data_IF_843729460565
#
_entry.id   IF_843729460565
#
_cell.length_a   1.000
_cell.length_b   1.000
_cell.length_c   1.000
_cell.angle_alpha   90.00
_cell.angle_beta   90.00
_cell.angle_gamma   90.00
#
_symmetry.space_group_name_H-M   'P 1'
#
loop_
_entity.id
_entity.type
_entity.pdbx_description
1 polymer ?
#
# COMPACT_ATOMS: atom_id res chain seq x y z
N UNK A 1 -44.37 -14.96 -1.57
CA UNK A 1 -45.02 -13.95 -0.80
C UNK A 1 -44.91 -14.52 0.08
N UNK A 2 -44.92 -14.36 1.92
CA UNK A 2 -44.42 -14.49 3.17
C UNK A 2 -43.42 -15.48 3.50
N UNK A 3 -42.90 -15.40 4.23
CA UNK A 3 -42.82 -14.13 5.47
C UNK A 3 -41.47 -14.67 6.68
N UNK A 4 -41.09 -14.07 7.32
CA UNK A 4 -40.33 -14.15 8.58
C UNK A 4 -38.67 -14.07 8.69
N UNK A 5 -37.98 -13.39 8.99
CA UNK A 5 -38.31 -12.48 10.57
C UNK A 5 -37.45 -12.45 11.65
N UNK A 6 -37.37 -11.58 12.29
CA UNK A 6 -36.90 -11.81 13.81
C UNK A 6 -35.02 -11.60 14.18
N UNK A 7 -35.07 -9.91 14.19
CA UNK A 7 -33.59 -9.76 14.90
C UNK A 7 -33.67 -10.79 16.45
N UNK A 8 -32.22 -11.19 16.90
CA UNK A 8 -31.89 -10.96 18.39
C UNK A 8 -30.58 -10.73 18.51
N UNK A 9 -30.13 -9.61 19.38
CA UNK A 9 -28.57 -9.80 19.93
C UNK A 9 -28.83 -10.47 21.23
N UNK A 10 -27.73 -11.25 21.43
CA UNK A 10 -27.13 -11.60 22.80
C UNK A 10 -25.63 -10.96 22.96
N UNK A 11 -25.35 -10.28 24.11
CA UNK A 11 -24.45 -10.08 24.53
C UNK A 11 -23.91 -11.37 25.45
N UNK A 12 -22.13 -11.53 25.61
CA UNK A 12 -22.43 -11.72 27.03
C UNK A 12 -20.80 -11.64 27.06
N UNK A 13 -20.76 -10.49 28.34
CA UNK A 13 -19.22 -10.24 28.84
C UNK A 13 -18.49 -11.64 29.48
N UNK A 14 -17.98 -11.51 29.85
CA UNK A 14 -16.75 -11.88 31.38
C UNK A 14 -15.17 -11.07 30.86
N UNK A 15 -15.34 -10.64 32.91
CA UNK A 15 -14.16 -10.10 33.65
C UNK A 15 -13.23 -10.99 33.64
N UNK A 16 -11.91 -10.72 34.12
CA UNK A 16 -10.70 -10.27 35.01
C UNK A 16 -9.97 -9.50 35.06
N UNK A 17 -9.98 -8.82 36.30
CA UNK A 17 -9.48 -8.55 37.22
C UNK A 17 -7.91 -8.66 37.24
N UNK A 18 -7.44 -7.52 37.98
CA UNK A 18 -5.77 -7.26 38.30
C UNK A 18 -5.30 -5.49 38.76
N UNK A 19 -6.17 -5.90 39.89
CA UNK A 19 -5.73 -4.78 40.65
C UNK A 19 -3.93 -4.39 40.80
N UNK A 20 -3.03 -3.13 40.87
CA UNK A 20 -2.23 -2.85 40.87
C UNK A 20 -2.04 -1.30 41.94
N UNK A 21 -2.75 -0.98 42.51
CA UNK A 21 -2.18 0.48 43.23
C UNK A 21 -1.20 0.24 44.47
N UNK A 22 -0.45 1.55 43.44
CA UNK A 22 0.83 1.73 44.47
C UNK A 22 0.61 3.76 44.49
N UNK A 23 0.17 4.17 45.07
CA UNK A 23 0.67 5.82 45.54
C UNK A 23 2.22 5.56 46.26
N UNK A 24 2.79 6.96 45.46
CA UNK A 24 2.48 8.10 46.88
C UNK A 24 3.05 9.16 46.07
N UNK A 25 2.21 10.00 46.75
CA UNK A 25 3.17 11.46 47.69
C UNK A 25 2.77 12.41 46.28
N UNK A 26 1.90 13.44 46.34
CA UNK A 26 2.02 14.89 46.82
C UNK A 26 3.13 15.42 46.03
N UNK A 27 2.86 16.24 44.76
CA UNK A 27 3.66 17.73 44.36
C UNK A 27 2.71 18.35 43.62
N UNK A 28 2.37 19.20 43.77
CA UNK A 28 1.38 20.32 42.67
C UNK A 28 2.67 21.14 41.69
N UNK A 29 2.52 21.18 40.60
CA UNK A 29 2.90 22.27 39.43
C UNK A 29 3.58 21.68 38.24
N UNK A 30 3.84 21.98 37.17
CA UNK A 30 2.77 23.06 36.62
C UNK A 30 2.24 22.45 35.08
N UNK A 31 0.77 22.87 34.93
CA UNK A 31 -0.21 22.12 33.59
C UNK A 31 1.33 22.25 32.70
N UNK A 32 1.18 20.79 32.16
CA UNK A 32 1.91 20.05 31.15
C UNK A 32 0.96 19.19 30.06
N UNK A 33 0.77 20.40 29.26
CA UNK A 33 -0.57 19.17 28.61
C UNK A 33 0.17 18.29 27.89
N UNK A 34 0.22 17.26 27.93
CA UNK A 34 0.63 15.63 27.46
C UNK A 34 -0.17 15.89 25.98
N UNK A 35 1.16 16.96 24.89
CA UNK A 35 1.67 16.21 23.79
C UNK A 35 0.68 14.98 23.16
N UNK A 36 -0.38 14.70 22.23
CA UNK A 36 -1.09 14.16 21.48
C UNK A 36 -0.05 14.04 20.34
N UNK A 37 0.70 13.20 20.46
CA UNK A 37 1.97 13.02 19.76
C UNK A 37 1.85 11.19 19.82
N UNK A 38 0.85 10.30 20.32
CA UNK A 38 0.79 8.80 20.29
C UNK A 38 0.27 8.31 19.07
N UNK A 39 0.06 9.54 18.43
CA UNK A 39 -0.71 8.77 16.95
C UNK A 39 0.60 9.10 15.98
N UNK A 40 1.43 9.53 15.83
CA UNK A 40 2.40 9.71 14.77
C UNK A 40 3.55 8.87 14.82
N UNK A 41 3.57 7.93 15.74
CA UNK A 41 4.76 6.89 15.76
C UNK A 41 4.03 5.82 15.04
N UNK A 42 2.57 5.61 15.31
CA UNK A 42 1.74 4.19 14.93
C UNK A 42 1.44 4.74 13.37
N UNK A 43 1.26 5.40 12.57
CA UNK A 43 1.55 6.01 11.44
C UNK A 43 2.36 5.46 10.69
N UNK A 44 3.47 6.03 11.21
CA UNK A 44 4.78 5.55 10.31
C UNK A 44 5.24 4.24 10.22
N UNK A 45 4.90 3.26 11.58
CA UNK A 45 5.21 1.50 11.41
C UNK A 45 4.01 1.31 10.06
N UNK A 46 2.64 1.63 10.18
CA UNK A 46 2.23 1.09 8.85
C UNK A 46 2.70 1.37 7.47
N UNK A 47 2.94 2.69 7.38
CA UNK A 47 3.69 3.20 6.16
C UNK A 47 4.57 2.00 5.63
N UNK A 48 5.59 2.32 6.64
CA UNK A 48 6.90 1.00 6.20
C UNK A 48 6.45 -0.09 5.88
N UNK A 49 5.58 -0.72 6.58
CA UNK A 49 5.19 -2.32 6.82
C UNK A 49 4.64 -2.41 4.94
N UNK A 50 3.59 -1.04 4.79
CA UNK A 50 3.14 -0.92 3.68
C UNK A 50 4.15 -1.08 2.69
N UNK A 51 5.38 -0.06 2.54
CA UNK A 51 5.99 -0.30 1.70
C UNK A 51 7.01 -1.19 1.31
N UNK A 52 7.20 -2.09 2.89
CA UNK A 52 7.70 -3.46 2.16
C UNK A 52 6.68 -4.34 1.78
N UNK A 53 5.59 -4.65 1.73
CA UNK A 53 4.70 -5.56 1.17
C UNK A 53 4.76 -5.02 -0.26
N UNK A 54 4.63 -3.47 -0.88
CA UNK A 54 5.05 -3.28 -2.17
C UNK A 54 6.34 -3.87 -2.97
N UNK A 55 7.41 -3.49 -2.16
CA UNK A 55 8.37 -3.90 -2.45
C UNK A 55 8.82 -5.48 -2.54
N UNK A 56 8.06 -6.31 -2.15
CA UNK A 56 8.10 -8.08 -2.35
C UNK A 56 6.69 -8.28 -3.50
N UNK A 57 6.26 -6.98 -3.98
CA UNK A 57 4.75 -7.55 -4.63
C UNK A 57 3.72 -7.91 -4.36
N UNK A 58 3.60 -7.90 -3.06
CA UNK A 58 2.37 -8.04 -2.38
C UNK A 58 1.27 -7.25 -2.75
N UNK A 59 0.76 -6.92 -3.17
CA UNK A 59 0.25 -5.52 -3.36
C UNK A 59 -1.64 -5.97 -2.79
N UNK A 60 -1.75 -7.00 -3.11
CA UNK A 60 -3.31 -7.06 -2.40
C UNK A 60 -3.02 -7.15 -1.08
N UNK A 61 -2.08 -7.23 -0.56
CA UNK A 61 -1.59 -7.18 1.12
C UNK A 61 -1.81 -5.85 1.53
N UNK A 62 -1.09 -5.15 0.21
CA UNK A 62 -0.60 -3.92 0.66
C UNK A 62 -1.83 -2.82 0.73
N UNK A 63 -2.58 -2.96 -0.40
CA UNK A 63 -3.94 -2.40 -0.40
C UNK A 63 -5.04 -2.95 0.63
N UNK A 64 -4.81 -4.11 1.16
CA UNK A 64 -6.10 -4.29 2.24
C UNK A 64 -5.06 -3.62 3.34
N UNK A 65 -4.21 -3.69 4.03
CA UNK A 65 -3.62 -2.23 4.96
C UNK A 65 -3.93 -0.92 4.50
N UNK A 66 -3.74 -0.68 3.57
CA UNK A 66 -4.46 1.05 3.38
C UNK A 66 -5.32 1.28 3.71
N UNK A 67 -6.34 0.22 3.36
CA UNK A 67 -7.68 0.23 3.65
C UNK A 67 -8.06 0.57 5.13
N UNK A 68 -7.71 -1.08 5.77
CA UNK A 68 -7.35 -0.79 7.49
C UNK A 68 -6.65 0.42 7.83
N UNK A 69 -5.40 0.66 7.63
CA UNK A 69 -4.95 1.77 8.31
C UNK A 69 -5.73 3.35 8.13
N UNK A 70 -6.23 3.50 6.79
CA UNK A 70 -7.07 4.52 6.47
C UNK A 70 -8.50 4.87 7.37
N UNK A 71 -9.25 3.52 7.64
CA UNK A 71 -10.21 3.06 8.11
C UNK A 71 -10.15 3.69 10.14
N UNK A 72 -9.01 3.08 10.23
CA UNK A 72 -8.48 3.23 12.02
C UNK A 72 -7.71 5.01 12.19
N UNK A 73 -7.86 5.46 11.08
CA UNK A 73 -6.86 6.64 11.08
C UNK A 73 -5.54 6.40 11.16
N UNK A 74 -4.63 5.66 10.92
CA UNK A 74 -3.22 5.42 11.02
C UNK A 74 -2.56 5.90 10.13
N UNK A 75 -3.54 6.28 8.97
CA UNK A 75 -2.98 6.69 7.82
C UNK A 75 -3.88 8.05 7.33
N UNK A 76 -3.33 9.38 6.81
CA UNK A 76 -4.51 10.46 6.34
C UNK A 76 -4.77 9.65 4.77
N UNK A 77 -5.75 10.61 4.63
CA UNK A 77 -6.73 10.05 3.01
C UNK A 77 -5.85 10.14 1.72
N UNK A 78 -4.71 11.37 2.08
CA UNK A 78 -4.54 11.84 1.08
C UNK A 78 -3.30 10.82 1.06
N UNK A 79 -2.24 10.51 2.27
CA UNK A 79 -1.35 9.12 1.94
C UNK A 79 -1.83 7.93 1.36
N UNK A 80 -2.47 7.93 1.64
CA UNK A 80 -3.38 6.22 1.42
C UNK A 80 -3.62 6.33 -0.50
N UNK A 81 -4.06 7.70 -0.53
CA UNK A 81 -4.43 7.77 -2.24
C UNK A 81 -2.80 7.57 -2.89
N UNK A 82 -1.90 8.10 -2.49
CA UNK A 82 -0.38 8.33 -3.32
C UNK A 82 0.05 6.73 -3.04
N UNK A 83 -0.41 5.72 -2.00
CA UNK A 83 -0.02 4.71 -2.08
C UNK A 83 -1.02 4.15 -2.59
N UNK A 84 -2.17 4.15 -3.25
CA UNK A 84 -3.19 3.21 -4.09
C UNK A 84 -2.60 3.60 -5.13
N UNK A 85 -2.31 4.95 -5.15
CA UNK A 85 -2.01 5.25 -6.84
C UNK A 85 -0.50 4.64 -7.29
N UNK A 86 0.22 4.29 -6.25
CA UNK A 86 1.77 3.72 -6.72
C UNK A 86 1.90 2.73 -7.30
N UNK A 87 0.49 1.95 -6.37
CA UNK A 87 0.33 0.57 -6.12
C UNK A 87 -0.30 0.10 -7.85
N UNK A 88 -1.25 1.00 -8.05
CA UNK A 88 -2.04 1.06 -9.67
C UNK A 88 -0.65 1.02 -10.12
N UNK A 89 0.51 1.69 -10.53
CA UNK A 89 1.56 2.10 -11.70
C UNK A 89 2.05 1.04 -11.50
N UNK A 90 2.42 -0.09 -10.25
CA UNK A 90 3.47 -0.89 -10.29
C UNK A 90 2.68 -2.07 -10.86
N UNK A 91 1.82 -2.09 -10.78
CA UNK A 91 0.59 -3.27 -11.37
C UNK A 91 0.68 -3.15 -12.66
N UNK A 92 0.63 -1.71 -13.60
CA UNK A 92 0.49 -1.27 -15.35
C UNK A 92 1.32 -2.54 -15.40
N UNK A 93 0.50 -3.15 -16.54
CA UNK A 93 1.10 -4.06 -17.88
C UNK A 93 1.34 -3.42 -18.88
N UNK A 94 2.67 -3.64 -19.74
CA UNK A 94 3.47 -2.73 -20.49
C UNK A 94 1.79 -2.69 -21.94
N UNK A 95 1.22 -3.90 -21.89
CA UNK A 95 0.67 -4.57 -23.55
C UNK A 95 -0.76 -3.30 -22.99
N UNK A 96 -1.19 -3.05 -22.01
CA UNK A 96 -2.31 -2.18 -21.69
C UNK A 96 -1.45 -0.33 -21.80
N UNK A 97 -0.39 -0.25 -22.63
CA UNK A 97 0.19 1.20 -23.20
C UNK A 97 0.05 1.01 -24.97
N UNK A 98 -0.70 0.35 -25.91
CA UNK A 98 -0.93 0.38 -26.84
C UNK A 98 -0.31 1.27 -28.03
N UNK A 99 -0.27 2.37 -27.71
CA UNK A 99 -0.37 3.81 -28.47
C UNK A 99 1.15 3.62 -28.91
N UNK A 100 2.28 3.52 -27.47
CA UNK A 100 3.31 3.65 -27.85
C UNK A 100 4.26 1.88 -27.93
N UNK A 101 3.72 0.82 -27.34
CA UNK A 101 4.72 0.03 -28.28
C UNK A 101 4.48 -0.67 -29.52
N UNK A 102 3.41 0.00 -30.24
CA UNK A 102 3.18 -0.07 -31.77
C UNK A 102 4.16 0.79 -32.51
N UNK A 103 4.62 1.74 -31.89
CA UNK A 103 6.40 2.48 -32.74
C UNK A 103 7.03 2.20 -32.30
N UNK A 104 8.09 0.78 -31.18
CA UNK A 104 8.73 0.42 -31.10
C UNK A 104 8.94 -1.13 -31.71
N UNK A 105 9.81 -0.82 -32.86
CA UNK A 105 10.11 -2.40 -33.96
C UNK A 105 10.72 -2.94 -32.64
N UNK A 106 10.69 -4.38 -32.97
CA UNK A 106 10.80 -5.38 -32.80
C UNK A 106 10.70 -5.69 -31.24
N UNK A 107 9.22 -5.13 -30.30
CA UNK A 107 9.17 -5.22 -28.99
C UNK A 107 9.13 -6.80 -28.60
N UNK A 108 9.62 -7.30 -27.25
CA UNK A 108 9.35 -8.54 -27.12
C UNK A 108 8.04 -8.93 -26.87
N UNK A 109 6.61 -9.92 -27.43
CA UNK A 109 5.72 -10.14 -27.02
C UNK A 109 5.67 -10.49 -25.90
N UNK A 110 6.80 -11.35 -25.30
CA UNK A 110 6.26 -11.56 -24.12
C UNK A 110 6.44 -10.73 -22.74
N UNK A 111 6.96 -9.03 -23.14
CA UNK A 111 7.12 -8.26 -22.06
C UNK A 111 5.40 -7.50 -22.01
N UNK A 112 4.66 -7.94 -23.06
CA UNK A 112 2.86 -7.11 -23.04
C UNK A 112 2.27 -7.25 -21.97
N UNK A 113 2.27 -8.89 -21.29
CA UNK A 113 1.88 -9.31 -19.95
C UNK A 113 2.71 -8.75 -18.78
N UNK A 114 3.78 -8.39 -18.62
CA UNK A 114 4.97 -8.04 -17.68
C UNK A 114 4.56 -6.65 -17.02
N UNK A 115 4.22 -6.48 -15.74
CA UNK A 115 3.88 -5.73 -15.22
C UNK A 115 5.20 -4.36 -14.65
N UNK A 116 5.44 -3.06 -14.59
CA UNK A 116 6.31 -2.37 -14.01
C UNK A 116 7.08 -2.48 -13.09
N UNK A 117 6.77 -3.98 -12.08
CA UNK A 117 6.97 -4.48 -10.75
C UNK A 117 8.04 -5.91 -11.16
N UNK A 118 7.37 -6.34 -11.94
CA UNK A 118 8.24 -7.17 -13.01
C UNK A 118 9.62 -7.07 -12.94
N UNK A 119 9.45 -5.80 -14.36
CA UNK A 119 10.50 -5.29 -14.97
C UNK A 119 11.62 -4.80 -14.00
N UNK A 120 11.11 -4.17 -13.14
CA UNK A 120 12.11 -3.48 -11.86
C UNK A 120 12.77 -4.22 -11.69
N UNK A 121 12.04 -5.77 -11.39
CA UNK A 121 12.54 -6.86 -10.45
C UNK A 121 13.73 -7.52 -10.90
N UNK A 122 13.32 -7.65 -12.32
CA UNK A 122 14.03 -8.34 -13.79
C UNK A 122 15.59 -7.46 -13.82
N UNK A 123 15.73 -6.50 -13.98
CA UNK A 123 16.85 -5.29 -13.59
C UNK A 123 17.19 -5.40 -12.62
N UNK A 124 16.65 -5.39 -11.72
CA UNK A 124 17.33 -5.66 -10.06
C UNK A 124 18.25 -7.14 -10.37
N UNK A 125 17.57 -7.74 -10.39
CA UNK A 125 18.11 -8.90 -10.25
C UNK A 125 18.90 -9.72 -11.30
N UNK A 126 19.02 -9.25 -12.65
CA UNK A 126 19.95 -8.91 -13.80
C UNK A 126 19.14 -10.16 -14.30
N UNK A 127 18.53 -10.17 -14.38
CA UNK A 127 17.38 -11.66 -15.01
C UNK A 127 17.15 -11.18 -16.66
N UNK A 128 17.53 -11.67 -17.42
CA UNK A 128 17.35 -10.95 -18.91
C UNK A 128 16.97 -12.20 -19.42
N UNK A 129 16.38 -13.48 -19.20
CA UNK A 129 15.81 -14.54 -19.42
C UNK A 129 14.70 -14.12 -20.77
N UNK A 130 13.80 -13.73 -20.25
CA UNK A 130 12.58 -13.17 -20.92
C UNK A 130 13.13 -11.59 -22.00
N UNK A 131 13.97 -10.85 -21.31
CA UNK A 131 14.19 -9.87 -22.63
C UNK A 131 15.40 -9.13 -22.52
N UNK A 132 16.67 -8.60 -23.38
CA UNK A 132 17.65 -7.85 -23.35
C UNK A 132 17.34 -6.61 -22.27
N UNK A 133 18.36 -6.41 -20.97
CA UNK A 133 18.46 -5.42 -20.12
C UNK A 133 17.92 -4.35 -21.29
N UNK A 134 18.55 -3.43 -22.79
CA UNK A 134 17.91 -2.49 -23.04
C UNK A 134 16.42 -2.61 -23.33
N UNK A 135 15.83 -3.76 -23.70
CA UNK A 135 14.41 -4.05 -24.00
C UNK A 135 14.02 -3.64 -22.61
N UNK A 136 14.19 -4.22 -21.48
CA UNK A 136 13.45 -4.03 -19.83
C UNK A 136 13.85 -2.68 -19.73
N UNK A 137 15.01 -1.86 -20.33
CA UNK A 137 15.10 -0.33 -19.87
C UNK A 137 14.01 0.52 -20.57
N UNK A 138 13.91 0.00 -21.74
CA UNK A 138 12.65 0.81 -22.52
C UNK A 138 11.71 0.67 -21.87
N UNK A 139 11.02 -0.88 -21.45
CA UNK A 139 9.79 -1.15 -21.24
C UNK A 139 9.41 -0.15 -19.85
N UNK A 140 10.73 -0.27 -19.43
CA UNK A 140 10.61 0.65 -17.93
C UNK A 140 10.27 2.12 -18.07
N UNK A 141 10.73 2.47 -19.22
CA UNK A 141 10.55 3.95 -19.37
C UNK A 141 9.28 4.55 -20.14
N UNK A 142 8.93 3.56 -20.96
CA UNK A 142 7.50 3.69 -21.36
C UNK A 142 6.19 3.96 -20.67
N UNK A 143 6.16 2.79 -19.62
CA UNK A 143 5.38 2.65 -18.40
C UNK A 143 5.68 4.19 -17.90
N UNK A 144 6.52 4.46 -17.06
CA UNK A 144 6.33 5.53 -16.35
C UNK A 144 6.62 7.10 -17.04
N UNK A 145 6.65 7.41 -18.36
CA UNK A 145 6.49 8.12 -19.39
C UNK A 145 4.91 8.77 -19.36
N UNK A 146 4.00 7.47 -19.22
CA UNK A 146 2.77 7.76 -19.45
C UNK A 146 2.29 7.97 -17.99
N UNK A 147 2.58 7.49 -16.67
CA UNK A 147 2.02 8.33 -15.92
C UNK A 147 2.35 9.83 -15.46
N UNK A 148 3.49 10.11 -16.05
CA UNK A 148 3.77 11.58 -16.18
C UNK A 148 2.85 12.38 -17.00
N UNK A 149 2.70 11.73 -18.28
CA UNK A 149 1.37 12.44 -19.04
C UNK A 149 -0.12 12.45 -18.87
N UNK A 150 -0.34 11.75 -17.20
CA UNK A 150 -1.98 11.74 -16.18
C UNK A 150 -1.63 12.61 -15.35
N UNK A 151 -0.51 12.87 -15.04
CA UNK A 151 -0.44 14.11 -13.76
C UNK A 151 0.25 15.74 -14.42
N UNK A 152 -0.43 16.06 -15.81
CA UNK A 152 -0.12 17.56 -16.13
C UNK A 152 -1.64 17.43 -16.46
#
# INVERSE_FOLDING_TARGET
>A
MRVGGALLACWLAAWTVGCGHAEPATRPGPAAEQDDDSSRVKGSSVHARILALMARGEFTQAQALIAEGTAAGLLSREVATRLTERIAVLNTRLGDIPARLTRVHDFPSKLKDTTLFEIRRMLQTKDFSVATQSQLNLAKKLIQEQKRLLED
#
